data_IF_476604987687
#
_entry.id   IF_476604987687
#
_cell.length_a   1.000
_cell.length_b   1.000
_cell.length_c   1.000
_cell.angle_alpha   90.00
_cell.angle_beta   90.00
_cell.angle_gamma   90.00
#
_symmetry.space_group_name_H-M   'P 1'
#
loop_
_entity.id
_entity.type
_entity.pdbx_description
1 polymer ?
#
# COMPACT_ATOMS: atom_id res chain seq x y z
N UNK A 1 55.96 55.83 7.20
CA UNK A 1 56.76 54.82 7.18
C UNK A 1 55.97 53.75 8.58
N UNK A 2 55.77 52.52 8.21
CA UNK A 2 55.57 51.30 8.62
C UNK A 2 54.79 50.35 8.23
N UNK A 3 54.33 50.23 7.34
CA UNK A 3 53.26 48.67 6.81
C UNK A 3 53.09 48.11 7.48
N UNK A 4 52.08 47.88 8.29
CA UNK A 4 51.40 46.83 8.97
C UNK A 4 50.03 45.81 7.54
N UNK A 5 51.22 44.39 7.52
CA UNK A 5 50.34 43.51 6.52
C UNK A 5 49.15 42.36 7.33
N UNK A 6 48.18 42.87 7.37
CA UNK A 6 47.14 42.57 7.76
C UNK A 6 46.58 40.85 6.57
N UNK A 7 47.23 39.66 7.54
CA UNK A 7 46.74 38.07 6.79
C UNK A 7 45.87 38.40 7.00
N UNK A 8 44.55 38.06 5.74
CA UNK A 8 43.36 37.88 6.11
C UNK A 8 43.74 35.89 6.12
N UNK A 9 43.28 35.20 6.98
CA UNK A 9 42.98 33.92 7.06
C UNK A 9 41.54 33.51 6.40
N UNK A 10 41.17 33.07 5.36
CA UNK A 10 40.29 32.48 4.69
C UNK A 10 39.66 31.17 5.29
N UNK A 11 38.99 30.91 6.15
CA UNK A 11 38.18 29.80 6.48
C UNK A 11 37.64 29.31 5.54
N UNK A 12 37.95 28.32 4.47
CA UNK A 12 36.82 27.63 3.64
C UNK A 12 36.09 26.64 4.60
N UNK A 13 35.15 27.06 4.78
CA UNK A 13 34.08 26.25 5.51
C UNK A 13 33.43 24.86 4.47
N UNK A 14 34.30 23.98 4.23
CA UNK A 14 33.97 22.48 3.48
C UNK A 14 33.23 21.95 4.40
N UNK A 15 31.29 22.57 3.82
CA UNK A 15 29.88 22.21 4.02
C UNK A 15 30.32 20.37 3.59
N UNK A 16 30.53 19.82 4.56
CA UNK A 16 30.42 18.15 3.52
C UNK A 16 28.80 18.16 3.72
N UNK A 17 28.46 17.82 2.55
CA UNK A 17 27.13 17.32 2.36
C UNK A 17 26.63 16.01 2.29
N UNK A 18 26.89 15.26 3.61
CA UNK A 18 25.98 14.17 3.68
C UNK A 18 24.87 13.93 2.82
N UNK A 19 25.15 13.37 1.80
CA UNK A 19 23.73 12.39 0.79
C UNK A 19 23.62 11.43 1.47
N UNK A 20 22.70 11.67 2.37
CA UNK A 20 21.63 10.46 2.26
C UNK A 20 21.55 9.72 1.29
N UNK A 21 22.20 8.69 1.10
CA UNK A 21 21.94 8.07 0.04
C UNK A 21 20.49 6.71 0.44
N UNK A 22 19.58 7.02 0.42
CA UNK A 22 18.20 6.24 0.53
C UNK A 22 18.27 5.33 -0.57
N UNK A 23 18.35 4.49 -0.14
CA UNK A 23 17.91 3.60 -1.99
C UNK A 23 16.54 3.91 -1.74
N UNK A 24 16.42 4.77 -2.92
CA UNK A 24 15.08 4.57 -3.43
C UNK A 24 14.30 3.66 -4.25
N UNK A 25 14.04 3.17 -3.31
CA UNK A 25 13.36 1.12 -4.02
C UNK A 25 11.60 2.46 -5.09
N UNK A 26 12.46 2.23 -6.20
CA UNK A 26 11.45 2.40 -7.35
C UNK A 26 10.23 2.22 -6.71
N UNK A 27 8.72 2.85 -6.27
CA UNK A 27 7.37 2.98 -6.11
C UNK A 27 6.90 2.66 -7.80
N UNK A 28 6.54 1.50 -7.60
CA UNK A 28 5.68 1.26 -8.83
C UNK A 28 4.71 2.07 -8.87
N UNK A 29 4.52 3.01 -9.97
CA UNK A 29 3.57 4.10 -9.37
C UNK A 29 2.56 3.76 -10.46
N UNK A 30 1.43 2.82 -9.70
CA UNK A 30 -0.12 2.69 -10.31
C UNK A 30 -0.41 3.85 -10.64
N UNK A 31 -1.27 4.29 -11.78
CA UNK A 31 -1.94 5.71 -11.74
C UNK A 31 -2.77 5.44 -11.22
N UNK A 32 -4.10 6.52 -10.55
CA UNK A 32 -4.76 6.39 -9.80
C UNK A 32 -6.21 5.67 -10.56
N UNK A 33 -7.32 4.76 -9.97
CA UNK A 33 -8.14 4.16 -11.01
C UNK A 33 -8.02 3.46 -11.09
N UNK A 34 -6.44 3.15 -11.31
CA UNK A 34 -6.15 1.63 -12.23
C UNK A 34 -5.85 0.42 -11.18
N UNK A 35 -6.31 -0.74 -10.89
CA UNK A 35 -5.90 -1.76 -10.06
C UNK A 35 -5.15 -2.56 -10.66
N UNK A 36 -4.03 -2.78 -9.85
CA UNK A 36 -2.76 -3.75 -10.11
C UNK A 36 -3.01 -5.11 -9.85
N UNK A 37 -3.00 -6.38 -10.70
CA UNK A 37 -3.44 -7.49 -10.10
C UNK A 37 -2.43 -8.15 -9.35
N UNK A 38 -1.87 -8.46 -8.67
CA UNK A 38 -0.72 -9.11 -7.90
C UNK A 38 -1.04 -10.48 -7.38
N UNK A 39 0.12 -11.51 -7.42
CA UNK A 39 0.09 -12.75 -6.83
C UNK A 39 0.05 -12.71 -5.34
N UNK A 40 -0.11 -13.78 -4.59
CA UNK A 40 -0.10 -13.63 -3.37
C UNK A 40 1.71 -13.79 -2.59
N UNK A 41 2.50 -13.86 -3.96
CA UNK A 41 4.24 -13.44 -3.26
C UNK A 41 4.01 -11.66 -3.66
N UNK A 42 3.78 -11.27 -4.78
CA UNK A 42 3.82 -10.11 -4.75
C UNK A 42 2.74 -8.73 -4.01
N UNK A 43 1.73 -9.72 -3.58
CA UNK A 43 1.13 -8.99 -3.03
C UNK A 43 1.91 -8.79 -1.20
N UNK A 44 2.47 -10.54 -0.50
CA UNK A 44 3.49 -10.15 0.45
C UNK A 44 4.53 -9.28 0.28
N UNK A 45 5.46 -9.46 -0.56
CA UNK A 45 6.45 -8.24 -1.25
C UNK A 45 5.66 -6.21 -0.44
N UNK A 46 4.48 -6.43 -1.47
CA UNK A 46 4.01 -5.04 -1.01
C UNK A 46 3.50 -5.22 0.21
N UNK A 47 3.24 -5.76 0.95
CA UNK A 47 3.04 -5.39 2.72
C UNK A 47 4.00 -5.47 3.81
N UNK A 48 5.33 -6.12 3.17
CA UNK A 48 6.44 -5.80 3.51
C UNK A 48 7.24 -4.19 3.71
N UNK A 49 7.24 -4.11 2.36
CA UNK A 49 7.85 -3.15 1.33
C UNK A 49 7.05 -1.95 2.18
N UNK A 50 5.87 -1.71 2.12
CA UNK A 50 4.89 -0.37 2.22
C UNK A 50 4.03 -1.03 3.41
N UNK A 51 4.22 -0.63 4.75
CA UNK A 51 3.39 -1.08 5.88
C UNK A 51 2.28 -0.04 6.00
N UNK A 52 2.15 0.97 5.36
CA UNK A 52 1.02 1.69 4.91
C UNK A 52 0.05 0.85 3.98
N UNK A 53 0.39 0.27 3.30
CA UNK A 53 -1.22 -0.31 2.46
C UNK A 53 -1.76 -0.55 3.21
N UNK A 54 -3.00 -0.48 3.01
CA UNK A 54 -4.53 -1.48 3.50
C UNK A 54 -4.83 -2.15 2.99
N UNK A 55 -4.90 -3.80 3.55
CA UNK A 55 -5.57 -4.57 3.41
C UNK A 55 -6.97 -4.54 3.19
N UNK A 56 -8.17 -4.55 2.05
CA UNK A 56 -9.17 -4.62 2.41
C UNK A 56 -9.87 -5.64 2.25
N UNK A 57 -10.45 -6.60 3.11
CA UNK A 57 -10.93 -8.35 2.72
C UNK A 57 -12.58 -7.69 2.89
N UNK A 58 -13.12 -8.09 1.25
CA UNK A 58 -14.56 -7.94 0.97
C UNK A 58 -15.30 -8.98 1.36
N UNK A 59 -14.71 -9.91 1.80
CA UNK A 59 -15.16 -11.60 2.28
C UNK A 59 -16.33 -11.19 3.33
N UNK A 60 -17.21 -12.24 3.46
CA UNK A 60 -18.73 -12.26 4.73
C UNK A 60 -17.59 -11.90 6.15
N UNK A 61 -17.86 -11.58 7.21
CA UNK A 61 -17.26 -11.52 8.68
C UNK A 61 -17.12 -12.93 9.13
N UNK A 62 -17.83 -13.93 8.90
CA UNK A 62 -17.97 -15.47 8.74
C UNK A 62 -16.21 -15.79 8.14
N UNK A 63 -16.51 -15.61 7.15
CA UNK A 63 -15.35 -15.78 6.41
C UNK A 63 -13.74 -15.40 7.13
N UNK A 64 -14.47 -14.12 7.63
CA UNK A 64 -13.27 -13.42 7.91
C UNK A 64 -12.10 -14.10 9.06
N UNK A 65 -13.48 -14.29 10.30
CA UNK A 65 -13.15 -14.53 11.71
C UNK A 65 -12.56 -15.71 11.41
N UNK A 66 -12.86 -16.83 10.20
CA UNK A 66 -12.03 -18.38 10.35
C UNK A 66 -10.41 -17.79 9.84
N UNK A 67 -10.05 -16.92 9.49
CA UNK A 67 -8.76 -16.33 9.49
C UNK A 67 -8.55 -15.43 8.09
N UNK A 68 -7.90 -13.87 8.35
CA UNK A 68 -7.66 -13.50 7.51
C UNK A 68 -6.12 -12.90 7.32
N UNK A 69 -5.76 -12.30 5.97
CA UNK A 69 -4.52 -11.63 5.98
C UNK A 69 -4.12 -10.89 7.20
N UNK A 70 -3.27 -10.91 7.78
CA UNK A 70 -2.68 -9.79 9.37
C UNK A 70 -3.01 -8.41 9.02
N UNK A 71 -3.59 -7.97 9.91
CA UNK A 71 -3.97 -6.24 9.69
C UNK A 71 -5.31 -5.89 8.73
N UNK A 72 -5.87 -7.08 8.17
CA UNK A 72 -7.02 -6.62 6.90
C UNK A 72 -8.61 -5.91 8.11
N UNK A 73 -8.92 -5.25 7.23
CA UNK A 73 -10.05 -4.58 7.55
C UNK A 73 -11.32 -5.18 6.35
N UNK A 74 -12.20 -5.72 7.59
CA UNK A 74 -13.16 -6.41 6.76
C UNK A 74 -14.41 -5.46 6.00
N UNK A 75 -14.72 -5.77 4.86
CA UNK A 75 -16.17 -4.72 4.45
C UNK A 75 -16.98 -5.73 3.93
N UNK A 76 -17.35 -6.27 4.69
CA UNK A 76 -18.45 -7.49 4.02
C UNK A 76 -19.36 -6.70 2.20
N UNK A 77 -19.02 -7.62 1.17
CA UNK A 77 -19.77 -7.08 -0.02
C UNK A 77 -21.15 -7.25 0.16
N UNK A 78 -21.51 -8.20 0.64
CA UNK A 78 -22.99 -8.86 0.89
C UNK A 78 -23.83 -7.39 1.65
N UNK A 79 -23.25 -6.58 2.44
CA UNK A 79 -23.82 -6.01 3.23
C UNK A 79 -24.49 -4.79 2.26
N UNK A 80 -25.66 -4.56 3.32
CA UNK A 80 -26.73 -3.17 2.60
C UNK A 80 -25.99 -1.95 2.49
N UNK A 81 -24.98 -1.51 3.55
CA UNK A 81 -24.30 -0.68 3.45
C UNK A 81 -22.46 -0.72 2.95
N UNK A 82 -22.55 -1.08 1.78
CA UNK A 82 -21.26 -1.59 1.30
C UNK A 82 -20.60 -0.51 0.78
N UNK A 83 -21.65 -0.37 0.05
CA UNK A 83 -21.12 1.22 -1.21
C UNK A 83 -21.13 2.20 -0.17
N UNK A 84 -21.79 2.57 0.84
CA UNK A 84 -21.42 3.59 1.49
C UNK A 84 -20.09 3.40 2.70
N UNK A 85 -19.45 2.50 2.85
CA UNK A 85 -18.39 2.10 3.54
C UNK A 85 -17.69 1.99 2.56
N UNK A 86 -17.90 1.88 1.44
CA UNK A 86 -16.17 1.41 0.54
C UNK A 86 -15.84 3.56 -0.14
N UNK A 87 -17.53 4.31 0.23
CA UNK A 87 -17.39 5.71 -0.28
C UNK A 87 -16.70 6.30 0.34
N UNK A 88 -16.30 5.86 1.81
CA UNK A 88 -15.68 6.47 3.02
C UNK A 88 -14.35 6.15 3.36
N UNK A 89 -13.75 5.49 2.84
CA UNK A 89 -12.87 5.04 2.54
C UNK A 89 -11.76 6.19 2.25
N UNK A 90 -10.46 6.54 2.92
CA UNK A 90 -9.64 7.49 2.80
C UNK A 90 -8.86 7.41 1.15
N UNK A 91 -8.91 7.70 0.41
CA UNK A 91 -8.96 8.41 -0.80
C UNK A 91 -6.85 8.37 -1.06
N UNK A 92 -6.46 9.04 -0.21
CA UNK A 92 -5.58 9.18 0.02
C UNK A 92 -4.39 8.26 0.28
N UNK A 93 -4.83 6.98 0.62
CA UNK A 93 -4.34 5.77 0.57
C UNK A 93 -3.97 4.87 -0.05
N UNK A 94 -3.06 3.79 -0.14
CA UNK A 94 -2.98 2.40 -1.11
C UNK A 94 -3.75 1.28 -0.68
N UNK A 95 -4.55 0.95 -1.26
CA UNK A 95 -5.59 -0.16 -1.04
C UNK A 95 -4.88 -2.13 -1.99
N UNK A 96 -5.07 -2.61 -0.90
CA UNK A 96 -4.93 -4.28 -1.26
C UNK A 96 -6.35 -4.90 -1.07
N UNK A 97 -6.74 -5.03 -2.39
CA UNK A 97 -8.13 -5.66 -2.16
C UNK A 97 -8.41 -7.18 -2.80
N UNK A 98 -9.11 -7.80 -1.52
CA UNK A 98 -9.48 -9.35 -2.11
C UNK A 98 -10.61 -10.01 -1.01
N UNK A 99 -10.80 -10.81 -2.26
CA UNK A 99 -12.27 -11.60 -1.69
C UNK A 99 -11.33 -13.43 -1.32
N UNK A 100 -12.24 -14.37 -1.72
CA UNK A 100 -12.03 -15.62 -1.34
C UNK A 100 -11.50 -16.16 -2.63
N UNK A 101 -11.22 -15.93 -3.76
CA UNK A 101 -11.10 -16.02 -5.24
C UNK A 101 -11.03 -15.18 -6.44
N UNK A 102 -11.60 -13.79 -5.80
CA UNK A 102 -11.39 -12.62 -6.90
C UNK A 102 -12.88 -12.41 -7.43
N UNK A 103 -13.72 -12.85 -7.58
CA UNK A 103 -15.28 -12.36 -8.38
C UNK A 103 -16.00 -10.74 -7.22
N UNK A 104 -15.78 -11.26 -6.07
CA UNK A 104 -16.17 -9.81 -5.48
C UNK A 104 -15.49 -8.55 -5.06
N UNK A 105 -14.14 -9.25 -5.20
CA UNK A 105 -13.24 -7.74 -5.15
C UNK A 105 -12.90 -7.28 -6.51
N UNK A 106 -13.11 -8.00 -7.58
CA UNK A 106 -13.16 -7.40 -8.79
C UNK A 106 -14.55 -6.15 -9.06
N UNK A 107 -15.64 -6.81 -8.60
CA UNK A 107 -16.52 -5.74 -8.67
C UNK A 107 -16.34 -4.48 -7.80
N UNK A 108 -15.58 -5.01 -6.45
CA UNK A 108 -15.28 -3.80 -5.44
C UNK A 108 -14.32 -3.21 -6.18
N UNK A 109 -13.03 -3.74 -7.26
CA UNK A 109 -12.62 -2.72 -7.37
C UNK A 109 -12.97 -1.87 -8.61
N UNK A 110 -13.64 -2.20 -9.25
CA UNK A 110 -15.06 -1.44 -10.32
C UNK A 110 -15.32 -0.35 -9.86
N UNK A 111 -16.12 -0.45 -8.23
CA UNK A 111 -16.94 0.40 -7.95
C UNK A 111 -15.99 1.67 -6.85
N UNK A 112 -14.41 1.48 -7.06
CA UNK A 112 -13.08 2.04 -6.51
C UNK A 112 -12.75 2.67 -7.30
N UNK A 113 -12.40 2.47 -8.94
CA UNK A 113 -11.74 3.01 -10.35
C UNK A 113 -12.48 4.49 -10.21
N UNK A 114 -13.42 4.95 -10.29
CA UNK A 114 -13.92 6.30 -10.51
C UNK A 114 -13.93 7.11 -9.13
N UNK A 115 -13.66 6.93 -8.26
CA UNK A 115 -13.50 7.56 -6.94
C UNK A 115 -11.77 8.22 -6.28
N UNK A 116 -11.18 8.09 -7.42
CA UNK A 116 -9.71 8.69 -7.36
C UNK A 116 -8.76 8.34 -6.23
N UNK A 117 -8.96 6.88 -5.63
CA UNK A 117 -7.93 6.23 -4.82
C UNK A 117 -6.11 6.58 -5.45
N UNK A 118 -5.26 6.63 -4.40
CA UNK A 118 -4.36 6.88 -4.61
C UNK A 118 -3.49 5.65 -5.46
N UNK A 119 -3.99 4.50 -4.91
CA UNK A 119 -3.02 3.30 -5.40
C UNK A 119 -3.98 2.26 -5.50
N UNK A 120 -4.38 1.18 -6.35
CA UNK A 120 -5.22 0.76 -5.60
C UNK A 120 -4.67 -1.06 -6.16
N UNK A 121 -4.47 -1.89 -5.59
CA UNK A 121 -3.98 -3.69 -5.96
C UNK A 121 -4.83 -4.48 -5.75
N UNK A 122 -4.93 -5.86 -6.52
CA UNK A 122 -6.03 -6.64 -6.73
C UNK A 122 -4.87 -8.11 -6.22
N UNK A 123 -5.36 -8.66 -4.87
CA UNK A 123 -4.99 -9.69 -5.22
C UNK A 123 -6.40 -11.18 -5.77
N UNK A 124 -6.22 -11.39 -7.35
CA UNK A 124 -6.85 -11.78 -8.05
C UNK A 124 -7.25 -12.95 -8.08
N UNK A 125 -6.09 -14.02 -7.34
CA UNK A 125 -6.69 -15.20 -6.90
C UNK A 125 -7.28 -15.59 -5.46
N UNK A 126 -7.34 -14.13 -4.75
CA UNK A 126 -7.66 -14.09 -4.00
C UNK A 126 -7.10 -14.59 -2.59
N UNK A 127 -8.12 -15.13 -1.45
CA UNK A 127 -7.61 -15.21 0.11
C UNK A 127 -7.19 -16.79 -0.34
N UNK A 128 -7.89 -17.72 -0.86
CA UNK A 128 -7.46 -18.97 -1.13
C UNK A 128 -6.14 -19.37 -1.34
N UNK A 129 -5.63 -18.58 -2.72
CA UNK A 129 -4.24 -18.09 -3.29
C UNK A 129 -3.42 -18.22 -1.76
N UNK A 130 -3.89 -17.39 -0.99
CA UNK A 130 -3.20 -16.71 0.14
C UNK A 130 -2.54 -17.70 1.06
N UNK A 131 -3.23 -18.86 1.45
CA UNK A 131 -3.57 -19.69 2.14
C UNK A 131 -2.65 -21.08 1.77
N UNK A 132 -3.04 -21.30 0.01
CA UNK A 132 -2.36 -21.92 -0.28
C UNK A 132 -0.62 -21.77 -0.45
N UNK A 133 -0.64 -20.74 -0.59
CA UNK A 133 0.59 -20.15 -0.45
C UNK A 133 1.54 -20.10 0.52
N UNK A 134 1.07 -20.73 1.63
CA UNK A 134 1.47 -20.80 3.52
C UNK A 134 1.95 -19.24 3.61
N UNK A 135 1.17 -18.34 2.98
CA UNK A 135 1.47 -17.01 3.98
C UNK A 135 0.55 -16.85 4.92
N UNK A 136 0.87 -15.78 5.82
CA UNK A 136 0.82 -15.90 7.25
C UNK A 136 -0.92 -14.95 7.43
N UNK A 137 -1.85 -15.76 8.36
CA UNK A 137 -2.94 -15.42 8.35
C UNK A 137 -3.15 -15.39 10.08
N UNK A 138 -3.94 -14.34 10.31
CA UNK A 138 -4.23 -13.90 11.63
C UNK A 138 -5.85 -14.74 11.88
N UNK A 139 -6.64 -14.84 13.04
CA UNK A 139 -8.01 -15.29 13.13
C UNK A 139 -8.28 -14.43 14.07
#
# INVERSE_FOLDING_TARGET
MKTSLALLAVALLTSALCAEDTPHVAAVTVPAGVAKNVSPDEAEKLLKDNPKVIVLDVRTPEEFAKGHIAGAKNVDFKAADFAEKVAALDKGKTYLVHCAAGGRSSKTLDAMKDKNFAALYHLNEGFKAWEKAGKPVEK
#
